data_IF_290743258914
#
_entry.id   IF_290743258914
#
_cell.length_a   1.000
_cell.length_b   1.000
_cell.length_c   1.000
_cell.angle_alpha   90.00
_cell.angle_beta   90.00
_cell.angle_gamma   90.00
#
_symmetry.space_group_name_H-M   'P 1'
#
loop_
_entity.id
_entity.type
_entity.pdbx_description
1 polymer ?
#
# COMPACT_ATOMS: atom_id res chain seq x y z
N UNK A 1 -10.25 8.95 11.32
CA UNK A 1 -9.73 10.17 10.91
C UNK A 1 -9.56 11.59 12.02
N UNK A 2 -10.83 11.42 12.39
CA UNK A 2 -10.63 12.40 13.51
C UNK A 2 -9.20 12.63 15.01
N UNK A 3 -8.55 11.39 14.49
CA UNK A 3 -7.47 11.68 15.78
C UNK A 3 -6.11 11.36 14.74
N UNK A 4 -5.99 12.01 13.75
CA UNK A 4 -4.87 11.78 12.74
C UNK A 4 -4.71 13.65 12.98
N UNK A 5 -3.19 13.95 12.92
CA UNK A 5 -2.75 15.60 13.22
C UNK A 5 -2.40 15.73 11.74
N UNK A 6 -2.55 17.36 11.67
CA UNK A 6 -2.52 17.51 10.39
C UNK A 6 -0.94 17.55 9.86
N UNK A 7 -0.31 17.57 10.56
CA UNK A 7 1.29 17.07 9.86
C UNK A 7 0.98 15.65 9.76
N UNK A 8 0.16 14.80 9.90
CA UNK A 8 -0.09 13.41 9.50
C UNK A 8 -1.26 13.55 8.28
N UNK A 9 -1.60 13.92 8.59
CA UNK A 9 -2.76 13.76 6.66
C UNK A 9 -2.02 14.59 5.89
N UNK A 10 -0.82 15.93 6.09
CA UNK A 10 -0.13 15.99 5.05
C UNK A 10 1.13 15.21 4.82
N UNK A 11 1.61 14.64 5.23
CA UNK A 11 1.99 13.16 5.08
C UNK A 11 1.14 12.12 3.91
N UNK A 12 0.17 12.12 4.51
CA UNK A 12 -0.42 11.33 3.60
C UNK A 12 -1.12 11.65 2.14
N UNK A 13 -1.25 12.84 2.74
CA UNK A 13 -1.78 13.66 0.76
C UNK A 13 0.01 13.15 0.38
N UNK A 14 0.58 13.69 0.56
CA UNK A 14 2.04 13.62 -0.63
C UNK A 14 1.79 12.35 -0.88
N UNK A 15 2.23 11.42 0.33
CA UNK A 15 2.22 9.85 -0.06
C UNK A 15 1.57 9.48 -0.71
N UNK A 16 0.32 9.76 -0.98
CA UNK A 16 -0.90 9.31 -1.84
C UNK A 16 -0.88 9.86 -3.11
N UNK A 17 -0.25 11.39 -3.36
CA UNK A 17 -0.06 12.01 -4.86
C UNK A 17 0.55 10.92 -5.38
N UNK A 18 2.25 10.71 -4.87
CA UNK A 18 3.71 10.35 -4.97
C UNK A 18 3.31 8.54 -5.79
N UNK A 19 2.53 8.00 -4.79
CA UNK A 19 1.83 6.71 -4.81
C UNK A 19 0.94 6.42 -6.24
N UNK A 20 0.06 7.69 -6.36
CA UNK A 20 -1.05 7.45 -7.11
C UNK A 20 -0.51 7.60 -8.83
N UNK A 21 1.25 8.63 -8.69
CA UNK A 21 1.56 8.98 -10.19
C UNK A 21 2.41 7.75 -10.41
N UNK A 22 3.36 7.23 -9.18
CA UNK A 22 3.85 5.59 -9.53
C UNK A 22 3.49 4.90 -10.48
N UNK A 23 2.28 4.29 -9.82
CA UNK A 23 1.14 3.48 -10.18
C UNK A 23 0.91 3.89 -11.51
N UNK A 24 0.39 5.03 -12.05
CA UNK A 24 -0.17 5.73 -13.31
C UNK A 24 1.59 5.06 -14.32
N UNK A 25 2.92 6.17 -13.83
CA UNK A 25 3.80 5.82 -14.52
C UNK A 25 4.54 3.99 -14.72
N UNK A 26 4.06 3.17 -14.01
CA UNK A 26 4.04 2.23 -13.87
C UNK A 26 2.76 1.22 -14.99
N UNK A 27 2.44 1.47 -15.48
CA UNK A 27 0.64 1.25 -16.21
C UNK A 27 -0.23 0.73 -15.33
N UNK A 28 -0.48 1.02 -14.02
CA UNK A 28 -1.15 0.90 -13.10
C UNK A 28 -0.54 -0.61 -12.24
N UNK A 29 -2.21 -1.27 -12.08
CA UNK A 29 -1.45 -2.93 -11.46
C UNK A 29 -2.15 -3.81 -11.58
N UNK A 30 -1.49 -4.81 -12.04
CA UNK A 30 -2.46 -6.13 -12.58
C UNK A 30 -2.02 -7.36 -11.62
N UNK A 31 -3.05 -7.86 -11.34
CA UNK A 31 -3.17 -8.59 -10.20
C UNK A 31 -3.46 -9.87 -10.89
N UNK A 32 -4.57 -10.28 -11.39
CA UNK A 32 -4.73 -11.62 -12.31
C UNK A 32 -5.27 -10.80 -13.67
N UNK A 33 -6.20 -10.48 -14.06
CA UNK A 33 -6.53 -10.32 -15.67
C UNK A 33 -6.70 -9.03 -16.15
N UNK A 34 -7.01 -7.80 -14.69
CA UNK A 34 -6.60 -6.82 -15.47
C UNK A 34 -5.44 -6.22 -16.52
N UNK A 35 -6.26 -5.31 -17.59
CA UNK A 35 -4.89 -4.95 -18.60
C UNK A 35 -5.15 -3.61 -18.94
N UNK A 36 -4.67 -2.76 -19.35
CA UNK A 36 -4.87 -1.95 -20.36
C UNK A 36 -5.74 -1.90 -21.64
N UNK A 37 -6.10 -1.12 -22.65
CA UNK A 37 -6.61 -0.62 -23.58
C UNK A 37 -5.98 -1.51 -25.08
N UNK A 38 -4.74 -1.42 -24.95
CA UNK A 38 -3.48 -2.05 -25.39
C UNK A 38 -3.82 -3.74 -25.21
N UNK A 39 -4.04 -4.24 -24.37
CA UNK A 39 -4.03 -5.56 -23.38
C UNK A 39 -2.67 -5.97 -22.26
N UNK A 40 -1.89 -4.49 -22.46
CA UNK A 40 -0.75 -4.76 -21.48
C UNK A 40 -1.30 -5.05 -20.26
N UNK A 41 -0.13 -5.05 -19.33
CA UNK A 41 -0.26 -5.03 -17.74
C UNK A 41 0.57 -4.56 -17.33
N UNK A 42 -0.19 -4.04 -16.31
CA UNK A 42 0.67 -2.93 -15.47
C UNK A 42 1.30 -3.74 -14.50
N UNK A 43 2.54 -2.95 -13.74
CA UNK A 43 3.78 -3.66 -12.72
C UNK A 43 3.46 -3.17 -11.64
N UNK A 44 2.64 -1.79 -11.23
CA UNK A 44 2.97 -1.48 -9.98
C UNK A 44 2.88 -2.76 -8.83
N UNK A 45 2.47 -3.41 -8.45
CA UNK A 45 2.68 -4.26 -7.60
C UNK A 45 3.99 -4.92 -6.98
N UNK A 46 5.03 -4.84 -7.74
CA UNK A 46 6.42 -5.04 -7.55
C UNK A 46 6.53 -3.96 -6.92
N UNK A 47 6.36 -2.86 -7.11
CA UNK A 47 6.48 -1.62 -6.05
C UNK A 47 6.02 -1.79 -4.95
N UNK A 48 4.57 -2.58 -4.66
CA UNK A 48 3.84 -2.67 -3.24
C UNK A 48 4.39 -3.10 -2.14
N UNK A 49 4.47 -1.63 -0.98
CA UNK A 49 5.33 -2.48 -0.02
C UNK A 49 4.48 -3.53 0.89
N UNK A 50 3.17 -3.46 1.22
CA UNK A 50 2.41 -4.12 2.36
C UNK A 50 1.35 -5.20 1.17
N UNK A 51 0.65 -4.71 0.55
CA UNK A 51 -0.30 -5.27 -0.08
C UNK A 51 -0.10 -6.31 -0.80
N UNK A 52 -1.04 -7.66 -0.50
CA UNK A 52 -0.61 -8.84 -0.52
C UNK A 52 0.82 -9.87 -0.34
N UNK A 53 1.64 -9.01 0.45
CA UNK A 53 3.02 -9.38 0.67
C UNK A 53 2.63 -9.91 2.87
N UNK A 54 1.68 -10.59 2.74
CA UNK A 54 1.19 -11.29 4.23
C UNK A 54 2.53 -12.48 4.32
N UNK A 55 2.74 -12.41 5.58
CA UNK A 55 3.75 -13.45 5.88
C UNK A 55 5.26 -12.99 5.56
N UNK A 56 5.11 -12.05 4.48
CA UNK A 56 7.11 -11.15 4.36
C UNK A 56 7.07 -10.19 5.31
N UNK A 57 8.61 -10.66 5.16
CA UNK A 57 9.38 -9.29 6.12
C UNK A 57 8.71 -8.17 5.47
N UNK A 58 9.18 -7.63 6.22
CA UNK A 58 9.01 -5.41 5.49
C UNK A 58 10.23 -5.39 5.10
N UNK A 59 10.23 -4.19 4.14
CA UNK A 59 10.59 -3.59 3.69
C UNK A 59 11.88 -2.83 4.22
N UNK A 60 11.44 -1.79 5.40
CA UNK A 60 11.66 -1.18 6.21
C UNK A 60 12.47 -2.25 7.67
N UNK A 61 11.31 -3.11 8.19
CA UNK A 61 11.74 -3.42 9.30
C UNK A 61 11.72 -5.28 9.16
N UNK A 62 12.94 -5.86 9.02
CA UNK A 62 13.15 -7.18 8.17
C UNK A 62 13.18 -8.23 8.89
N UNK A 63 12.93 -8.11 10.30
CA UNK A 63 12.56 -8.91 11.87
C UNK A 63 10.75 -8.96 11.87
N UNK A 64 10.08 -8.24 11.09
CA UNK A 64 9.10 -8.05 11.30
C UNK A 64 7.85 -8.41 10.03
N UNK A 65 7.20 -9.30 10.02
CA UNK A 65 5.92 -9.50 8.75
C UNK A 65 4.98 -8.77 8.78
N UNK A 66 4.52 -8.73 7.09
CA UNK A 66 3.13 -7.83 6.97
C UNK A 66 2.24 -8.87 7.73
N UNK A 67 1.40 -8.25 7.81
CA UNK A 67 -0.29 -8.75 8.59
C UNK A 67 -1.21 -8.38 7.78
N UNK A 68 -2.26 -8.97 7.75
CA UNK A 68 -3.52 -8.61 7.38
C UNK A 68 -4.37 -8.77 8.11
N UNK A 69 -5.06 -7.52 8.06
CA UNK A 69 -6.13 -7.47 9.55
C UNK A 69 -7.39 -7.01 8.26
N UNK A 70 -8.59 -6.89 8.90
CA UNK A 70 -9.77 -7.04 8.32
C UNK A 70 -10.36 -5.50 8.92
N UNK A 71 -10.49 -4.64 8.11
CA UNK A 71 -11.08 -3.42 8.52
C UNK A 71 -12.53 -2.97 7.27
N UNK A 72 -13.78 -2.87 8.29
CA UNK A 72 -14.96 -2.28 7.48
C UNK A 72 -15.20 -3.82 6.41
N UNK A 73 -14.88 -4.74 7.03
CA UNK A 73 -15.46 -5.91 5.66
C UNK A 73 -13.98 -6.48 4.40
N UNK A 74 -13.24 -5.29 4.94
CA UNK A 74 -12.31 -5.45 3.42
C UNK A 74 -11.07 -5.89 4.68
N UNK A 75 -10.26 -6.44 3.28
CA UNK A 75 -8.86 -7.17 4.03
C UNK A 75 -7.99 -6.00 3.47
N UNK A 76 -6.83 -5.68 4.99
CA UNK A 76 -6.13 -3.99 4.87
C UNK A 76 -4.81 -5.15 5.06
N UNK A 77 -3.65 -4.84 4.48
CA UNK A 77 -2.26 -5.13 4.79
C UNK A 77 -1.70 -4.17 5.53
N UNK A 78 -1.10 -4.27 6.33
CA UNK A 78 -0.07 -3.32 7.34
C UNK A 78 1.09 -4.01 7.99
N UNK A 79 2.22 -3.13 8.19
CA UNK A 79 3.12 -3.87 8.76
C UNK A 79 3.36 -2.95 10.23
N UNK A 80 3.17 -3.87 11.07
CA UNK A 80 2.49 -3.60 12.22
C UNK A 80 3.93 -2.45 13.81
N UNK A 81 4.55 -2.24 12.83
CA UNK A 81 5.91 -1.61 13.26
C UNK A 81 5.90 -0.21 12.77
N UNK A 82 6.13 -0.33 11.12
CA UNK A 82 5.91 1.07 10.17
C UNK A 82 4.75 1.93 10.97
N UNK A 83 3.57 1.53 10.74
CA UNK A 83 2.12 1.66 10.56
C UNK A 83 1.46 1.46 11.98
N UNK A 84 1.72 2.15 13.31
CA UNK A 84 1.43 1.94 14.61
C UNK A 84 0.06 2.74 14.49
N UNK A 85 -1.27 2.42 15.52
CA UNK A 85 -2.56 3.09 15.62
C UNK A 85 -2.06 4.20 16.60
N UNK A 86 -2.22 5.59 16.34
CA UNK A 86 -2.28 6.72 17.21
C UNK A 86 -2.62 6.42 17.91
N UNK A 87 -2.23 6.91 19.19
CA UNK A 87 -2.64 6.48 20.40
C UNK A 87 -3.42 8.03 21.34
#
# INVERSE_FOLDING_TARGET
>A
VKNVSDQQLNTLFNELRHILQLSIDQGGSTDKNYVDAEGRKGNYLTFAHVFRREGQACHRHPDQEVIKLKVGGRGTHVCPVCQVEAK
#
